data_IF_770352995645
#
_entry.id   IF_770352995645
#
_cell.length_a   1.000
_cell.length_b   1.000
_cell.length_c   1.000
_cell.angle_alpha   90.00
_cell.angle_beta   90.00
_cell.angle_gamma   90.00
#
_symmetry.space_group_name_H-M   'P 1'
#
loop_
_entity.id
_entity.type
_entity.pdbx_description
1 polymer ?
#
# COMPACT_ATOMS: atom_id res chain seq x y z
N UNK A 1 -3.41 10.72 -3.70
CA UNK A 1 -1.41 10.64 -4.22
C UNK A 1 -1.73 12.23 -4.94
N UNK A 2 -2.88 12.19 -5.75
CA UNK A 2 -2.72 13.17 -6.84
C UNK A 2 -3.27 14.62 -6.53
N UNK A 3 -3.70 14.97 -5.41
CA UNK A 3 -3.93 16.10 -4.42
C UNK A 3 -3.06 17.27 -4.11
N UNK A 4 -1.71 16.91 -4.03
CA UNK A 4 -0.58 17.56 -3.65
C UNK A 4 0.14 17.96 -5.09
N UNK A 5 -0.29 17.87 -6.23
CA UNK A 5 0.14 17.79 -7.49
C UNK A 5 -0.80 19.15 -8.00
N UNK A 6 -1.52 18.81 -7.80
CA UNK A 6 -2.69 19.67 -8.42
C UNK A 6 -2.76 20.74 -7.49
N UNK A 7 -2.06 20.64 -6.28
CA UNK A 7 -2.03 21.82 -5.34
C UNK A 7 -1.34 23.09 -5.83
N UNK A 8 -0.32 22.09 -6.34
CA UNK A 8 1.22 22.49 -6.95
C UNK A 8 1.55 23.27 -8.36
N UNK A 9 0.52 22.64 -8.91
CA UNK A 9 0.39 23.05 -10.37
C UNK A 9 1.48 22.30 -10.88
N UNK A 10 1.77 21.30 -10.65
CA UNK A 10 2.72 20.11 -11.10
C UNK A 10 1.95 19.24 -12.31
N UNK A 11 2.54 19.84 -13.24
CA UNK A 11 1.92 18.70 -14.21
C UNK A 11 2.19 17.40 -14.28
N UNK A 12 1.36 16.10 -15.05
CA UNK A 12 1.17 14.54 -14.23
C UNK A 12 0.97 14.10 -15.02
N UNK A 13 1.14 13.11 -15.46
CA UNK A 13 0.85 11.84 -17.10
C UNK A 13 0.57 10.39 -16.04
N UNK A 14 0.17 9.86 -16.67
CA UNK A 14 -0.09 8.44 -16.23
C UNK A 14 0.75 7.44 -16.96
N UNK A 15 1.34 6.65 -16.53
CA UNK A 15 1.85 5.28 -17.52
C UNK A 15 1.00 4.00 -17.18
N UNK A 16 1.52 3.34 -17.95
CA UNK A 16 0.72 2.06 -18.01
C UNK A 16 1.60 0.83 -16.94
N UNK A 17 0.83 -0.32 -16.55
CA UNK A 17 1.89 -1.44 -16.32
C UNK A 17 2.11 -2.68 -17.05
N UNK A 18 2.97 -3.56 -17.11
CA UNK A 18 2.83 -4.88 -17.01
C UNK A 18 2.45 -5.75 -16.01
N UNK A 19 2.51 -6.98 -16.85
CA UNK A 19 2.07 -8.10 -15.48
C UNK A 19 2.60 -8.14 -14.10
N UNK A 20 3.65 -7.48 -14.38
CA UNK A 20 4.98 -8.26 -13.45
C UNK A 20 4.78 -6.25 -12.21
N UNK A 21 4.09 -5.74 -12.99
CA UNK A 21 3.76 -4.17 -11.94
C UNK A 21 4.64 -3.54 -12.33
N UNK A 22 5.67 -3.90 -13.47
CA UNK A 22 6.17 -2.98 -13.76
C UNK A 22 5.65 -1.78 -14.86
N UNK A 23 6.88 -0.50 -15.17
CA UNK A 23 6.75 0.84 -16.23
C UNK A 23 6.50 0.60 -17.37
N UNK A 24 5.89 0.65 -18.32
CA UNK A 24 5.60 0.34 -19.56
C UNK A 24 5.11 1.59 -20.30
N UNK A 25 5.84 1.79 -21.28
CA UNK A 25 5.88 3.44 -21.92
C UNK A 25 6.36 4.51 -21.42
N UNK A 26 7.31 4.46 -20.44
CA UNK A 26 7.92 5.59 -19.68
C UNK A 26 9.42 5.12 -20.25
N UNK A 27 10.09 6.46 -20.83
CA UNK A 27 11.67 6.49 -21.30
C UNK A 27 12.71 6.18 -20.67
N UNK A 28 13.44 5.40 -20.75
CA UNK A 28 14.79 5.33 -19.74
C UNK A 28 15.43 6.47 -18.94
N UNK A 29 15.39 7.01 -19.95
CA UNK A 29 16.17 8.72 -18.97
C UNK A 29 14.59 9.27 -19.15
N UNK A 30 14.86 10.42 -18.66
CA UNK A 30 13.72 11.66 -18.27
C UNK A 30 14.98 12.59 -18.26
N UNK A 31 14.02 13.29 -18.83
CA UNK A 31 14.34 15.14 -19.19
C UNK A 31 14.72 16.07 -17.72
N UNK A 32 15.12 17.23 -18.13
CA UNK A 32 15.75 17.11 -16.46
C UNK A 32 14.36 18.30 -15.66
N UNK A 33 13.95 17.57 -14.95
CA UNK A 33 13.01 18.08 -14.04
C UNK A 33 11.22 17.83 -14.17
N UNK A 34 11.62 16.47 -15.01
CA UNK A 34 10.91 15.25 -14.64
C UNK A 34 11.01 14.59 -13.97
N UNK A 35 10.13 13.35 -13.51
CA UNK A 35 10.07 12.40 -12.42
C UNK A 35 9.32 11.68 -12.44
N UNK A 36 9.39 10.21 -12.27
CA UNK A 36 9.02 9.11 -12.39
C UNK A 36 8.35 8.81 -10.63
N UNK A 37 6.68 8.71 -10.27
CA UNK A 37 6.44 8.28 -9.53
C UNK A 37 5.87 7.07 -9.18
N UNK A 38 6.68 6.19 -8.78
CA UNK A 38 6.49 4.44 -8.48
C UNK A 38 5.60 4.01 -6.97
N UNK A 39 4.89 3.09 -7.63
CA UNK A 39 4.21 2.81 -6.11
C UNK A 39 5.17 1.51 -6.21
N UNK A 40 5.64 1.02 -4.71
CA UNK A 40 5.95 -0.32 -4.24
C UNK A 40 4.30 -1.34 -4.12
N UNK A 41 4.41 -2.08 -5.19
CA UNK A 41 3.03 -2.50 -4.64
C UNK A 41 2.91 -3.79 -4.01
N UNK A 42 2.01 -3.93 -2.87
CA UNK A 42 2.16 -4.82 -1.75
C UNK A 42 3.53 -4.94 -1.30
N UNK A 43 4.30 -4.33 -1.29
CA UNK A 43 5.22 -4.08 -0.49
C UNK A 43 6.15 -5.14 -0.69
N UNK A 44 6.31 -5.85 -1.81
CA UNK A 44 6.60 -7.01 -3.01
C UNK A 44 7.38 -6.61 -4.07
N UNK A 45 7.59 -5.23 -4.39
CA UNK A 45 8.39 -5.25 -5.34
C UNK A 45 9.48 -4.27 -5.40
N UNK A 46 10.34 -4.53 -4.02
CA UNK A 46 12.00 -4.49 -3.50
C UNK A 46 12.90 -4.26 -4.40
N UNK A 47 12.74 -5.15 -5.38
CA UNK A 47 13.75 -5.52 -6.48
C UNK A 47 13.79 -4.64 -7.58
N UNK A 48 12.40 -4.61 -7.73
CA UNK A 48 12.72 -3.64 -9.12
C UNK A 48 12.47 -2.25 -8.37
N UNK A 49 11.85 -2.08 -7.48
CA UNK A 49 12.37 -0.39 -6.70
C UNK A 49 14.08 0.00 -7.09
N UNK A 50 14.65 -1.04 -6.29
CA UNK A 50 16.20 -1.22 -6.49
C UNK A 50 16.50 -0.75 -7.94
N UNK A 51 16.38 -1.27 -9.09
CA UNK A 51 16.57 -0.93 -10.48
C UNK A 51 16.05 0.05 -10.57
N UNK A 52 14.80 0.36 -10.57
CA UNK A 52 14.64 2.12 -10.50
C UNK A 52 15.23 3.36 -10.35
N UNK A 53 15.92 2.77 -9.21
CA UNK A 53 16.81 3.72 -7.98
C UNK A 53 17.95 3.81 -8.89
N UNK A 54 18.99 2.98 -9.33
CA UNK A 54 20.15 2.88 -9.99
C UNK A 54 19.54 3.70 -11.34
N UNK A 55 18.54 3.29 -12.19
CA UNK A 55 18.25 3.94 -13.35
C UNK A 55 17.82 5.55 -13.63
N UNK A 56 16.76 5.93 -12.57
CA UNK A 56 16.07 7.00 -12.30
C UNK A 56 17.06 8.26 -11.43
N UNK A 57 17.33 7.19 -10.49
CA UNK A 57 17.73 8.37 -9.47
C UNK A 57 17.52 8.85 -8.68
N UNK A 58 17.93 10.33 -8.47
CA UNK A 58 17.11 11.52 -8.02
C UNK A 58 15.43 11.88 -8.80
N UNK A 59 15.60 11.33 -9.54
CA UNK A 59 14.48 11.57 -10.57
C UNK A 59 13.12 10.47 -10.29
N UNK A 60 13.84 9.42 -9.18
CA UNK A 60 12.44 8.63 -8.44
C UNK A 60 11.79 8.77 -7.55
N UNK A 61 10.94 8.96 -7.52
CA UNK A 61 9.89 9.29 -5.69
C UNK A 61 9.16 7.77 -5.86
N UNK A 62 9.44 7.51 -4.78
CA UNK A 62 8.72 5.98 -4.42
C UNK A 62 7.75 5.83 -3.43
N UNK A 63 6.54 5.70 -3.81
CA UNK A 63 5.25 5.59 -2.73
C UNK A 63 5.42 3.88 -2.44
N UNK A 64 6.11 4.43 -0.78
CA UNK A 64 6.02 2.94 -0.14
C UNK A 64 4.65 3.25 1.07
N UNK A 65 3.42 3.57 0.52
CA UNK A 65 2.31 3.34 1.48
C UNK A 65 2.01 1.69 1.42
N UNK A 66 2.08 1.07 0.57
CA UNK A 66 2.15 -0.14 1.26
C UNK A 66 3.21 -0.92 1.47
N UNK A 67 4.55 -0.34 1.86
CA UNK A 67 5.85 -1.03 2.17
C UNK A 67 6.56 0.14 3.52
N UNK A 68 5.22 -0.48 4.44
CA UNK A 68 5.98 0.57 5.66
C UNK A 68 7.68 0.21 6.47
N UNK A 69 8.09 -0.85 6.34
CA UNK A 69 9.45 -1.54 6.21
C UNK A 69 10.48 -1.39 5.35
N UNK A 70 9.66 -0.48 4.39
CA UNK A 70 10.67 -0.03 2.90
C UNK A 70 11.65 1.06 4.25
N UNK A 71 13.21 1.16 3.61
CA UNK A 71 14.07 2.09 4.14
C UNK A 71 14.97 1.70 2.99
N UNK A 72 15.69 3.12 3.20
CA UNK A 72 16.95 3.19 2.11
C UNK A 72 16.92 2.66 0.80
N UNK A 73 16.83 4.51 0.66
CA UNK A 73 17.36 4.61 -1.21
C UNK A 73 18.98 5.12 -1.43
N UNK A 74 19.65 4.51 -2.43
CA UNK A 74 20.67 5.29 -2.63
C UNK A 74 20.64 6.86 -3.41
N UNK A 75 19.98 6.86 -4.23
CA UNK A 75 19.81 8.23 -5.27
C UNK A 75 18.32 8.75 -5.14
N UNK A 76 17.29 8.18 -5.17
CA UNK A 76 15.90 8.57 -5.08
C UNK A 76 14.96 8.69 -3.64
N UNK A 77 13.83 9.13 -3.61
CA UNK A 77 13.24 9.51 -2.85
C UNK A 77 12.14 8.34 -2.76
N UNK A 78 12.16 8.47 -1.08
CA UNK A 78 10.50 7.39 -1.18
C UNK A 78 9.97 7.73 0.29
N UNK A 79 8.61 7.53 0.05
CA UNK A 79 7.44 7.85 1.71
C UNK A 79 6.49 6.89 1.91
N UNK A 80 6.02 6.67 2.61
CA UNK A 80 5.57 5.47 3.39
C UNK A 80 4.22 6.30 4.14
N UNK A 81 2.81 5.43 4.79
CA UNK A 81 2.54 5.95 5.89
C UNK A 81 1.94 5.11 7.15
N UNK A 82 2.51 5.00 7.72
CA UNK A 82 2.37 4.69 9.26
C UNK A 82 0.87 4.29 9.58
N UNK A 83 -0.12 5.16 9.34
CA UNK A 83 -1.82 5.09 9.31
C UNK A 83 -2.52 3.55 8.49
N UNK A 84 -1.24 3.30 7.14
CA UNK A 84 -1.69 2.22 6.54
C UNK A 84 -1.72 0.81 7.53
N UNK A 85 -0.18 0.96 8.26
CA UNK A 85 0.49 -0.62 9.03
C UNK A 85 -0.12 -0.44 10.41
N UNK A 86 -0.38 0.84 11.15
CA UNK A 86 -0.64 0.76 12.38
C UNK A 86 -2.13 1.63 12.53
N UNK A 87 -2.36 1.33 13.97
CA UNK A 87 -3.44 2.40 14.31
C UNK A 87 -3.46 3.23 14.92
N UNK A 88 -2.41 4.48 14.69
CA UNK A 88 -2.28 5.70 14.34
C UNK A 88 -2.82 6.53 13.16
N UNK A 89 -3.15 7.89 13.91
CA UNK A 89 -4.30 8.47 13.81
C UNK A 89 -2.79 9.48 12.00
N UNK A 90 -1.97 9.61 12.19
CA UNK A 90 -0.84 10.37 11.81
C UNK A 90 -0.08 9.83 11.56
N UNK A 91 0.97 10.33 10.39
CA UNK A 91 2.43 9.75 10.48
C UNK A 91 3.22 9.07 8.71
N UNK A 92 3.89 9.33 8.75
CA UNK A 92 4.90 8.21 7.61
C UNK A 92 6.55 8.89 7.48
N UNK A 93 7.23 8.28 7.04
CA UNK A 93 8.67 8.18 6.91
C UNK A 93 8.80 8.73 5.52
N UNK A 94 10.02 9.71 5.59
CA UNK A 94 10.87 10.11 4.40
C UNK A 94 11.47 9.84 4.58
N UNK A 95 12.22 8.77 3.00
CA UNK A 95 13.49 8.77 2.64
C UNK A 95 14.09 9.46 1.50
N UNK A 96 15.70 9.28 1.25
CA UNK A 96 16.10 9.94 0.33
C UNK A 96 17.54 9.55 0.60
N UNK A 97 18.33 10.61 -0.47
CA UNK A 97 19.68 10.57 -0.42
C UNK A 97 20.76 11.01 1.35
N UNK A 98 21.01 10.72 2.08
CA UNK A 98 21.53 10.96 3.17
C UNK A 98 22.30 12.69 3.00
N UNK A 99 23.00 12.62 2.05
CA UNK A 99 23.48 14.21 1.56
C UNK A 99 22.25 15.45 1.27
N UNK A 100 21.31 14.75 0.52
CA UNK A 100 20.23 15.88 0.57
C UNK A 100 19.07 16.08 2.12
N UNK A 101 18.61 14.71 2.42
CA UNK A 101 17.73 14.88 3.32
C UNK A 101 18.07 15.59 4.38
N UNK A 102 16.93 16.68 4.68
CA UNK A 102 16.42 17.59 5.38
C UNK A 102 16.02 17.05 6.73
N UNK A 103 15.84 17.90 7.96
CA UNK A 103 15.34 17.53 9.44
C UNK A 103 14.25 17.90 9.33
N UNK A 104 13.28 16.61 9.91
CA UNK A 104 11.50 16.91 10.75
C UNK A 104 11.83 18.20 11.49
N UNK A 105 12.80 18.76 12.10
CA UNK A 105 12.47 19.98 12.86
C UNK A 105 12.10 20.64 12.60
N UNK A 106 12.62 21.11 10.80
CA UNK A 106 12.17 22.00 10.37
C UNK A 106 10.71 22.51 9.96
N UNK A 107 9.53 21.43 10.46
CA UNK A 107 8.38 21.56 10.36
C UNK A 107 7.73 22.23 11.33
N UNK A 108 6.24 22.49 11.78
CA UNK A 108 6.14 22.15 12.81
C UNK A 108 5.12 20.56 13.05
N UNK A 109 5.21 20.45 14.14
CA UNK A 109 4.57 19.33 14.61
C UNK A 109 2.57 19.08 14.15
N UNK A 110 2.49 18.03 13.53
CA UNK A 110 0.92 18.28 13.88
C UNK A 110 0.55 18.44 14.78
N UNK A 111 -0.81 18.81 14.95
CA UNK A 111 -1.50 19.08 16.19
C UNK A 111 -3.68 18.87 16.01
N UNK A 112 -3.59 18.95 14.82
CA UNK A 112 -4.79 18.71 14.60
C UNK A 112 -5.43 16.91 13.99
N UNK A 113 -5.01 16.40 14.69
CA UNK A 113 -4.84 14.93 14.55
C UNK A 113 -6.53 14.36 15.13
N UNK A 114 -7.01 13.30 14.70
CA UNK A 114 -8.32 12.80 15.30
C UNK A 114 -8.51 11.08 15.29
N UNK A 115 -8.68 10.87 16.63
CA UNK A 115 -8.05 9.50 16.94
C UNK A 115 -9.27 8.32 17.23
N UNK A 116 -10.39 9.00 17.48
CA UNK A 116 -11.66 8.84 17.47
C UNK A 116 -12.17 7.50 16.80
N UNK A 117 -12.36 7.63 15.44
CA UNK A 117 -12.62 6.26 14.69
C UNK A 117 -11.49 4.90 14.78
N UNK A 118 -10.17 5.27 15.73
CA UNK A 118 -9.59 4.16 15.71
C UNK A 118 -9.96 3.55 17.34
N UNK A 119 -10.81 4.34 17.80
CA UNK A 119 -11.38 3.99 19.54
C UNK A 119 -12.40 3.12 19.18
N UNK A 120 -13.57 3.70 18.24
CA UNK A 120 -14.36 3.02 17.74
C UNK A 120 -14.48 1.46 17.19
N UNK A 121 -13.16 1.54 16.34
CA UNK A 121 -12.71 0.46 15.75
C UNK A 121 -12.23 -0.52 16.98
N UNK A 122 -11.28 -0.30 17.76
CA UNK A 122 -11.10 -1.37 18.90
C UNK A 122 -12.14 -1.97 19.73
N UNK A 123 -13.45 -0.73 19.42
CA UNK A 123 -14.76 -1.39 20.86
C UNK A 123 -15.73 -1.95 19.93
N UNK A 124 -15.03 -2.36 18.33
CA UNK A 124 -15.77 -3.20 17.65
C UNK A 124 -17.22 -2.58 17.22
N UNK A 125 -17.30 -1.33 16.94
CA UNK A 125 -17.88 0.23 16.13
C UNK A 125 -17.85 0.29 15.00
N UNK A 126 -17.57 -1.01 14.42
CA UNK A 126 -17.36 -0.79 12.75
C UNK A 126 -17.85 0.61 11.85
N UNK A 127 -19.01 0.78 11.68
CA UNK A 127 -19.98 1.45 11.18
C UNK A 127 -19.34 2.65 11.11
N UNK A 128 -19.49 3.31 12.83
CA UNK A 128 -18.77 4.10 13.29
C UNK A 128 -17.49 4.83 13.07
N UNK A 129 -16.85 4.00 13.19
CA UNK A 129 -15.11 4.05 12.85
C UNK A 129 -14.78 4.25 11.41
N UNK A 130 -15.62 3.15 10.84
CA UNK A 130 -15.58 4.15 8.80
C UNK A 130 -16.24 5.08 8.27
N UNK A 131 -17.49 5.82 8.99
CA UNK A 131 -17.77 6.91 9.02
C UNK A 131 -16.56 8.25 9.31
N UNK A 132 -16.27 8.03 10.93
CA UNK A 132 -15.19 8.90 11.42
C UNK A 132 -13.65 8.73 10.65
N UNK A 133 -13.38 7.58 10.12
CA UNK A 133 -12.56 7.59 9.23
C UNK A 133 -12.11 8.58 8.06
N UNK A 134 -13.48 8.38 7.22
CA UNK A 134 -13.71 8.68 6.11
C UNK A 134 -13.97 10.58 6.39
N UNK A 135 -14.91 11.32 7.30
CA UNK A 135 -14.45 12.44 7.87
C UNK A 135 -13.36 13.19 8.25
N UNK A 136 -12.52 11.93 8.81
CA UNK A 136 -11.09 12.59 8.95
C UNK A 136 -10.01 13.20 7.70
N UNK A 137 -10.67 11.83 6.86
CA UNK A 137 -9.30 11.93 5.46
C UNK A 137 -9.68 13.23 4.64
N UNK A 138 -11.59 13.45 5.13
CA UNK A 138 -11.77 14.96 4.61
C UNK A 138 -10.54 16.24 4.52
N UNK A 139 -10.35 15.74 6.35
CA UNK A 139 -9.72 17.12 6.91
C UNK A 139 -8.37 17.56 6.60
N UNK A 140 -7.83 16.55 5.66
CA UNK A 140 -6.10 16.06 5.75
C UNK A 140 -5.53 17.37 4.72
N UNK A 141 -4.57 18.33 4.17
CA UNK A 141 -4.03 18.38 3.19
C UNK A 141 -2.98 17.85 3.30
N UNK A 142 -2.44 19.30 2.46
CA UNK A 142 -1.04 18.51 1.70
C UNK A 142 0.34 19.46 1.95
N UNK A 143 0.33 19.97 3.21
CA UNK A 143 1.08 20.84 4.20
C UNK A 143 2.02 19.54 4.67
N UNK A 144 3.05 20.14 4.85
CA UNK A 144 4.19 19.15 5.48
C UNK A 144 4.40 19.25 6.97
N UNK A 145 4.19 18.54 7.93
CA UNK A 145 4.20 18.30 9.29
C UNK A 145 5.07 17.11 9.56
N UNK A 146 5.95 17.54 11.15
CA UNK A 146 6.24 16.62 11.68
C UNK A 146 4.95 15.58 11.87
N UNK A 147 5.29 14.11 12.65
CA UNK A 147 3.99 13.48 13.36
C UNK A 147 3.93 13.95 14.54
N UNK A 148 2.57 13.84 14.69
CA UNK A 148 2.27 14.41 16.26
C UNK A 148 2.99 13.42 17.63
N UNK A 149 3.20 13.85 18.55
CA UNK A 149 3.66 13.25 19.26
C UNK A 149 2.69 12.13 19.93
N UNK A 150 1.51 11.79 19.69
CA UNK A 150 0.99 11.11 19.97
C UNK A 150 0.87 9.68 18.98
N UNK A 151 0.97 10.05 17.80
CA UNK A 151 1.35 8.68 16.83
C UNK A 151 2.73 8.26 16.91
N UNK A 152 3.94 9.30 17.50
CA UNK A 152 5.47 8.87 17.40
C UNK A 152 5.07 8.67 18.90
N UNK A 153 4.52 8.40 20.13
CA UNK A 153 4.09 7.52 21.46
C UNK A 153 3.77 6.21 20.87
N UNK A 154 2.84 6.33 20.21
CA UNK A 154 1.94 4.71 19.82
C UNK A 154 3.04 3.45 19.46
N UNK A 155 3.92 4.77 18.14
CA UNK A 155 4.70 3.92 17.53
C UNK A 155 6.00 3.41 17.84
N UNK A 156 6.13 4.12 19.08
CA UNK A 156 7.68 3.71 19.88
C UNK A 156 7.77 2.56 20.52
N UNK A 157 6.08 2.08 20.96
CA UNK A 157 5.19 1.15 21.89
C UNK A 157 5.60 -0.46 21.17
N UNK A 158 5.64 -0.39 19.25
CA UNK A 158 5.81 -1.40 18.48
C UNK A 158 6.31 -2.37 18.63
N UNK A 159 5.99 -3.56 18.93
CA UNK A 159 7.60 -4.76 18.61
C UNK A 159 6.92 -5.05 16.87
N UNK A 160 8.15 -4.39 16.32
CA UNK A 160 8.42 -4.55 15.48
C UNK A 160 8.94 -5.58 14.09
N UNK A 161 10.00 -6.25 14.85
CA UNK A 161 9.54 -7.59 14.59
C UNK A 161 9.09 -8.87 14.96
N UNK A 162 8.28 -8.68 15.94
CA UNK A 162 6.94 -9.41 16.10
C UNK A 162 6.16 -9.32 14.89
N UNK A 163 5.72 -8.10 14.42
CA UNK A 163 4.74 -7.40 13.34
C UNK A 163 5.33 -7.99 12.34
N UNK A 164 6.74 -8.20 11.67
CA UNK A 164 7.34 -8.69 9.94
C UNK A 164 6.98 -9.75 10.21
N UNK A 165 7.44 -10.37 11.37
CA UNK A 165 7.37 -11.82 11.45
C UNK A 165 6.04 -12.66 10.81
N UNK A 166 5.16 -11.73 12.18
CA UNK A 166 3.41 -12.29 11.71
C UNK A 166 2.94 -11.99 10.08
N UNK A 167 3.17 -10.66 9.78
CA UNK A 167 2.78 -10.66 8.35
C UNK A 167 3.39 -11.72 7.40
N UNK A 168 4.99 -11.62 7.44
CA UNK A 168 5.14 -13.01 6.99
C UNK A 168 5.16 -14.58 6.91
N UNK A 169 4.71 -14.91 7.75
CA UNK A 169 3.77 -15.94 8.45
C UNK A 169 2.57 -16.07 8.03
N UNK A 170 1.40 -14.95 8.15
CA UNK A 170 -0.07 -14.90 7.26
C UNK A 170 0.22 -14.95 6.19
N UNK A 171 1.34 -14.01 5.63
CA UNK A 171 1.07 -14.28 3.89
C UNK A 171 1.47 -15.54 3.22
N UNK A 172 2.44 -16.02 3.79
CA UNK A 172 3.42 -17.63 3.48
C UNK A 172 2.02 -18.77 3.75
N UNK A 173 1.11 -18.65 4.28
CA UNK A 173 0.04 -19.45 4.91
C UNK A 173 -1.16 -19.16 4.03
N UNK A 174 -1.38 -17.92 3.66
CA UNK A 174 -2.33 -17.56 2.36
C UNK A 174 -1.80 -18.45 1.16
N UNK A 175 -0.45 -18.02 0.57
CA UNK A 175 0.05 -18.38 -0.63
C UNK A 175 0.23 -19.92 -0.47
N UNK A 176 0.48 -20.86 1.18
CA UNK A 176 0.21 -22.14 0.50
C UNK A 176 -1.14 -23.16 0.55
N UNK A 177 -2.19 -21.91 0.46
CA UNK A 177 -3.83 -22.45 0.33
C UNK A 177 -4.43 -21.97 -0.56
N UNK A 178 -3.93 -21.04 -1.24
CA UNK A 178 -4.78 -20.16 -2.31
C UNK A 178 -3.67 -20.41 -3.67
N UNK A 179 -2.57 -20.46 -3.89
CA UNK A 179 -1.61 -20.54 -5.00
C UNK A 179 -2.10 -21.21 -5.93
N UNK A 180 -2.72 -22.28 -5.75
CA UNK A 180 -3.45 -22.67 -7.31
C UNK A 180 -4.46 -22.31 -7.88
N UNK A 181 -5.14 -21.21 -7.23
CA UNK A 181 -6.26 -20.31 -7.36
C UNK A 181 -5.77 -18.64 -7.88
N UNK A 182 -4.26 -18.51 -7.93
CA UNK A 182 -3.94 -17.11 -8.08
C UNK A 182 -3.16 -16.87 -8.91
N UNK A 183 -3.60 -16.02 -10.08
CA UNK A 183 -3.52 -15.91 -11.30
C UNK A 183 -2.17 -14.72 -11.35
N UNK A 184 -1.70 -13.66 -10.35
CA UNK A 184 -0.40 -13.08 -10.62
C UNK A 184 0.59 -13.70 -11.64
N UNK A 185 1.17 -12.73 -12.34
CA UNK A 185 2.18 -12.93 -13.03
C UNK A 185 3.74 -13.10 -12.15
N UNK A 186 3.98 -12.64 -10.91
CA UNK A 186 4.88 -12.15 -10.17
C UNK A 186 5.28 -13.00 -9.07
N UNK A 187 6.47 -12.93 -8.92
CA UNK A 187 6.45 -13.97 -7.76
C UNK A 187 6.07 -13.54 -6.24
N UNK A 188 5.47 -14.86 -5.85
CA UNK A 188 4.96 -15.03 -4.07
C UNK A 188 5.37 -15.66 -2.95
N UNK A 189 6.26 -16.50 -3.65
CA UNK A 189 7.42 -17.07 -2.77
C UNK A 189 8.13 -16.39 -1.81
N UNK A 190 7.47 -16.31 -0.43
CA UNK A 190 9.10 -15.27 0.13
C UNK A 190 10.25 -15.76 0.06
N UNK A 191 10.90 -17.02 0.06
CA UNK A 191 12.14 -17.18 -0.11
C UNK A 191 12.47 -16.83 -1.77
N UNK A 192 11.82 -16.73 -2.69
CA UNK A 192 11.93 -16.09 -3.99
C UNK A 192 12.42 -14.45 -3.74
N UNK A 193 11.64 -13.71 -2.98
CA UNK A 193 11.89 -12.43 -2.61
C UNK A 193 13.21 -11.93 -1.39
N UNK A 194 13.33 -10.64 -1.63
CA UNK A 194 13.93 -10.18 -0.98
C UNK A 194 13.92 -10.21 0.55
N UNK A 195 15.23 -10.57 1.43
CA UNK A 195 15.19 -10.97 2.75
C UNK A 195 14.34 -10.16 3.66
N UNK A 196 14.23 -8.80 3.47
CA UNK A 196 13.45 -7.87 4.13
C UNK A 196 12.46 -7.43 3.45
N UNK A 197 11.51 -8.47 2.93
CA UNK A 197 10.32 -8.08 2.11
C UNK A 197 8.91 -8.09 3.44
N UNK A 198 8.44 -7.62 3.30
CA UNK A 198 6.72 -7.27 4.42
C UNK A 198 5.97 -7.35 3.60
N UNK A 199 5.19 -8.14 3.36
CA UNK A 199 3.83 -7.92 2.78
C UNK A 199 2.89 -6.93 3.49
N UNK A 200 2.26 -5.97 2.55
CA UNK A 200 0.64 -5.24 3.36
C UNK A 200 0.24 -6.17 3.13
N UNK A 201 -0.13 -6.81 1.90
CA UNK A 201 -1.37 -8.19 1.93
C UNK A 201 -0.73 -9.09 0.99
N UNK A 202 -1.63 -9.83 0.86
CA UNK A 202 -1.91 -11.47 -0.06
C UNK A 202 -2.68 -11.13 -1.42
N UNK A 203 -1.84 -10.59 -2.78
CA UNK A 203 -2.69 -10.20 -3.72
C UNK A 203 -3.06 -11.65 -4.43
N UNK A 204 -4.42 -11.99 -4.21
CA UNK A 204 -5.47 -12.59 -4.67
C UNK A 204 -5.84 -12.44 -6.14
N UNK A 205 -5.26 -12.62 -7.53
CA UNK A 205 -6.11 -12.52 -8.71
C UNK A 205 -6.86 -13.84 -9.15
N UNK A 206 -8.18 -13.27 -9.10
CA UNK A 206 -8.90 -14.18 -10.12
C UNK A 206 -9.40 -14.77 -11.29
N UNK A 207 -9.08 -15.69 -11.80
CA UNK A 207 -8.61 -16.28 -13.24
C UNK A 207 -9.73 -15.23 -13.86
N UNK A 208 -9.27 -14.96 -15.02
CA UNK A 208 -10.45 -14.19 -16.27
C UNK A 208 -11.51 -14.66 -16.17
N UNK A 209 -12.28 -13.62 -15.99
CA UNK A 209 -14.21 -14.47 -16.01
C UNK A 209 -14.74 -14.87 -14.68
N UNK A 210 -13.89 -15.43 -13.55
CA UNK A 210 -14.46 -15.08 -12.89
C UNK A 210 -15.57 -13.96 -11.90
N UNK A 211 -16.65 -14.29 -11.21
CA UNK A 211 -17.38 -13.22 -10.88
C UNK A 211 -17.00 -12.77 -9.59
N UNK A 212 -16.44 -12.37 -9.24
CA UNK A 212 -16.32 -11.63 -7.83
C UNK A 212 -17.60 -11.05 -6.96
N UNK A 213 -18.62 -11.91 -6.37
CA UNK A 213 -19.25 -11.10 -5.50
C UNK A 213 -18.25 -10.92 -3.96
N UNK A 214 -17.91 -9.77 -4.17
CA UNK A 214 -17.26 -8.92 -3.32
C UNK A 214 -18.50 -8.43 -2.00
N UNK A 215 -19.71 -8.10 -2.47
CA UNK A 215 -20.64 -8.21 -1.27
C UNK A 215 -20.98 -9.56 -0.75
N UNK A 216 -20.81 -10.38 -1.20
CA UNK A 216 -20.80 -11.53 -0.25
C UNK A 216 -19.88 -12.05 0.58
N UNK A 217 -18.85 -11.33 0.59
CA UNK A 217 -17.30 -11.60 1.43
C UNK A 217 -18.14 -10.31 2.66
N UNK A 218 -18.18 -8.98 1.88
CA UNK A 218 -18.82 -8.00 2.94
C UNK A 218 -20.31 -8.19 3.88
N UNK A 219 -21.16 -8.96 3.32
CA UNK A 219 -22.10 -9.61 4.28
C UNK A 219 -21.75 -10.68 5.34
N UNK A 220 -20.54 -11.34 5.32
CA UNK A 220 -20.00 -11.64 6.58
C UNK A 220 -18.70 -10.92 6.81
N UNK A 221 -19.12 -10.14 7.02
CA UNK A 221 -17.93 -9.18 7.40
C UNK A 221 -16.18 -9.29 7.32
N UNK A 222 -16.46 -9.59 6.02
CA UNK A 222 -14.60 -9.50 5.29
C UNK A 222 -14.89 -8.30 4.52
N UNK A 223 -14.35 -7.23 5.08
CA UNK A 223 -13.89 -5.60 4.08
C UNK A 223 -12.53 -6.11 3.62
N UNK A 224 -13.01 -6.35 2.44
CA UNK A 224 -11.29 -6.60 1.57
C UNK A 224 -11.83 -5.27 0.37
N UNK A 225 -10.70 -4.47 0.49
CA UNK A 225 -10.83 -2.84 -0.66
C UNK A 225 -10.78 -3.30 -1.79
N UNK A 226 -11.20 -2.19 -2.88
CA UNK A 226 -10.78 -2.40 -3.80
C UNK A 226 -9.38 -1.49 -4.23
N UNK A 227 -8.28 -1.92 -4.44
CA UNK A 227 -7.39 -0.85 -5.32
C UNK A 227 -7.51 -0.47 -6.30
N UNK A 228 -6.67 0.43 -6.27
CA UNK A 228 -7.06 1.70 -7.23
C UNK A 228 -7.96 1.96 -8.23
N UNK A 229 -9.58 2.40 -7.36
CA UNK A 229 -10.70 2.38 -8.28
C UNK A 229 -10.93 3.57 -9.20
N UNK A 230 -9.68 4.67 -9.19
CA UNK A 230 -9.94 5.57 -9.71
C UNK A 230 -9.27 5.03 -11.53
N UNK A 231 -8.35 3.83 -11.36
CA UNK A 231 -8.09 3.35 -12.51
C UNK A 231 -9.39 3.43 -13.64
N UNK A 232 -10.20 2.74 -12.98
CA UNK A 232 -11.92 2.38 -13.49
C UNK A 232 -12.33 3.25 -13.92
N UNK A 233 -12.29 4.58 -14.15
CA UNK A 233 -12.77 6.34 -14.56
C UNK A 233 -11.62 6.85 -15.19
N UNK A 234 -10.13 6.70 -14.66
CA UNK A 234 -9.24 6.82 -15.68
C UNK A 234 -10.06 7.66 -17.14
N UNK A 235 -9.13 8.23 -17.54
CA UNK A 235 -9.22 8.81 -19.43
C UNK A 235 -7.89 8.74 -19.96
N UNK A 236 -8.85 7.89 -21.33
CA UNK A 236 -7.50 7.12 -22.20
C UNK A 236 -7.05 6.11 -22.40
N UNK A 237 -6.97 5.59 -23.88
CA UNK A 237 -6.83 4.00 -23.59
C UNK A 237 -5.36 3.78 -23.40
N UNK A 238 -5.06 2.30 -23.34
CA UNK A 238 -3.59 1.73 -23.06
C UNK A 238 -3.83 1.15 -21.84
N UNK A 239 -4.76 1.62 -20.79
CA UNK A 239 -5.05 1.04 -19.45
C UNK A 239 -6.19 -0.20 -18.91
N UNK A 240 -6.14 -0.75 -20.27
CA UNK A 240 -7.22 -2.01 -20.11
C UNK A 240 -6.95 -2.99 -19.08
N UNK A 241 -5.62 -3.23 -19.06
CA UNK A 241 -4.93 -4.48 -18.15
C UNK A 241 -5.70 -4.05 -16.29
N UNK A 242 -4.92 -2.71 -16.30
CA UNK A 242 -4.97 -2.34 -14.93
C UNK A 242 -6.22 -2.59 -14.53
N UNK A 243 -7.52 -1.75 -15.36
CA UNK A 243 -8.73 -1.66 -15.00
C UNK A 243 -9.24 -3.18 -14.77
N UNK A 244 -8.78 -4.22 -15.24
CA UNK A 244 -9.34 -5.61 -15.06
C UNK A 244 -8.95 -5.93 -13.77
N UNK A 245 -7.19 -5.49 -13.61
CA UNK A 245 -6.34 -5.94 -12.11
C UNK A 245 -7.43 -5.72 -11.47
N UNK A 246 -7.52 -4.04 -11.21
CA UNK A 246 -7.75 -3.85 -10.01
C UNK A 246 -9.34 -4.69 -10.06
N UNK A 247 -10.01 -4.76 -10.82
CA UNK A 247 -11.78 -5.36 -10.68
C UNK A 247 -11.80 -7.01 -10.28
N UNK A 248 -10.28 -7.18 -10.39
CA UNK A 248 -10.50 -8.84 -10.35
C UNK A 248 -9.39 -9.23 -8.95
N UNK A 249 -8.57 -8.11 -8.23
CA UNK A 249 -7.71 -8.08 -7.46
C UNK A 249 -8.34 -8.25 -6.06
N UNK A 250 -8.49 -9.34 -5.21
CA UNK A 250 -8.34 -9.29 -3.88
C UNK A 250 -6.89 -9.13 -3.14
N UNK A 251 -7.20 -7.97 -2.52
CA UNK A 251 -6.10 -7.90 -1.27
C UNK A 251 -6.35 -8.05 -0.17
N UNK A 252 -5.64 -9.37 0.28
CA UNK A 252 -6.34 -10.45 1.31
C UNK A 252 -5.65 -9.66 2.31
N UNK A 253 -6.10 -9.54 4.21
CA UNK A 253 -5.15 -8.98 4.95
C UNK A 253 -4.13 -9.71 5.19
N UNK A 254 -2.76 -9.75 5.22
CA UNK A 254 -1.96 -9.96 6.46
C UNK A 254 -1.42 -9.66 7.54
N UNK A 255 -2.12 -8.93 8.25
CA UNK A 255 -2.10 -7.94 9.18
C UNK A 255 -1.57 -8.68 10.44
N UNK A 256 -0.71 -8.38 10.79
CA UNK A 256 -0.20 -8.49 12.67
C UNK A 256 -1.54 -9.24 13.73
N UNK A 257 -2.51 -8.74 13.72
CA UNK A 257 -3.18 -9.13 14.66
C UNK A 257 -4.38 -10.20 14.09
N UNK A 258 -4.24 -10.58 13.04
CA UNK A 258 -4.77 -11.78 12.71
C UNK A 258 -3.82 -12.73 13.03
N UNK A 259 -5.22 -14.12 13.67
CA UNK A 259 -4.09 -15.44 14.06
C UNK A 259 -4.95 -16.76 13.09
N UNK A 260 -4.64 -17.52 13.34
CA UNK A 260 -5.00 -18.46 12.26
C UNK A 260 -6.65 -18.90 11.90
N UNK A 261 -7.52 -18.62 12.59
CA UNK A 261 -8.65 -18.81 12.57
C UNK A 261 -9.43 -17.12 11.43
N UNK A 262 -9.18 -16.45 11.67
CA UNK A 262 -9.34 -15.17 10.79
C UNK A 262 -8.54 -15.35 9.45
N UNK A 263 -7.82 -15.79 9.58
CA UNK A 263 -7.02 -16.25 7.97
C UNK A 263 -7.64 -17.01 7.20
N UNK A 264 -8.28 -18.43 8.29
CA UNK A 264 -9.15 -19.66 7.83
C UNK A 264 -10.38 -19.37 7.56
N UNK A 265 -11.05 -18.53 8.44
CA UNK A 265 -12.55 -17.71 7.81
C UNK A 265 -12.56 -17.00 6.24
N UNK A 266 -11.19 -15.95 5.98
CA UNK A 266 -11.30 -15.25 5.16
C UNK A 266 -10.65 -16.62 3.70
N UNK A 267 -10.57 -17.45 3.85
CA UNK A 267 -9.69 -18.39 2.87
C UNK A 267 -10.95 -19.04 2.89
N UNK A 268 -11.68 -19.45 3.36
CA UNK A 268 -13.36 -20.52 3.09
C UNK A 268 -13.97 -19.41 2.05
N UNK A 269 -13.95 -18.50 2.57
CA UNK A 269 -14.77 -17.04 2.29
C UNK A 269 -14.67 -16.85 0.52
N UNK A 270 -13.52 -16.80 0.30
CA UNK A 270 -12.79 -16.57 -0.67
C UNK A 270 -12.89 -17.21 -1.72
N UNK A 271 -12.71 -18.84 -1.32
CA UNK A 271 -12.82 -20.20 -1.72
C UNK A 271 -14.46 -20.24 -2.34
N UNK A 272 -15.21 -20.07 -1.49
CA UNK A 272 -16.62 -20.13 -1.91
C UNK A 272 -16.88 -18.99 -3.08
N UNK A 273 -16.10 -18.10 -3.67
CA UNK A 273 -16.29 -17.02 -4.29
C UNK A 273 -15.99 -17.21 -5.71
N UNK A 274 -14.63 -18.07 -5.72
CA UNK A 274 -13.77 -18.89 -6.79
C UNK A 274 -13.94 -19.98 -7.36
N UNK A 275 -15.39 -20.60 -6.90
CA UNK A 275 -15.51 -21.99 -7.65
C UNK A 275 -16.65 -21.93 -8.57
#
# INVERSE_FOLDING_TARGET
MLQPFEQAGVPYEFYALDEQLELRGVPESLPAGEYVVYVNYFGLKNEYVQQLDGQYRQQLLVDNTQDFFAHGYAHGWGFNSARKAFGVPDGGFLYGPAAELGTAEEYPVFTEYHAGYLIDRLRGAQAQSYDGFVAYEQTLGSEPFRISEFSASLLSQVDYEAVIARRRTNFAYYHAQLKELNTVAFPLELPELPADTVPFCYPLLAASGSTLNRRALFEQNLFIPTLWPDVLTRQGSGFDWERNFTQALLPLPVDHRYGREELDKVIAAVRAQLV
#
